data_IF_507117554884
#
_entry.id   IF_507117554884
#
_cell.length_a   1.000
_cell.length_b   1.000
_cell.length_c   1.000
_cell.angle_alpha   90.00
_cell.angle_beta   90.00
_cell.angle_gamma   90.00
#
_symmetry.space_group_name_H-M   'P 1'
#
loop_
_entity.id
_entity.type
_entity.pdbx_description
1 polymer ?
#
# COMPACT_ATOMS: atom_id res chain seq x y z
N UNK A 1 33.13 13.98 53.93
CA UNK A 1 31.67 14.39 54.11
C UNK A 1 30.91 13.20 54.35
N UNK A 2 30.32 12.49 54.64
CA UNK A 2 29.24 11.49 55.19
C UNK A 2 27.63 12.50 55.53
N UNK A 3 26.81 12.34 54.71
CA UNK A 3 25.62 11.39 54.87
C UNK A 3 24.87 10.94 53.46
N UNK A 4 23.88 10.40 53.66
CA UNK A 4 22.93 9.76 52.61
C UNK A 4 21.72 10.50 52.29
N UNK A 5 21.00 10.34 50.95
CA UNK A 5 19.00 10.81 51.71
C UNK A 5 19.20 9.82 51.12
N UNK A 6 17.21 9.18 51.51
CA UNK A 6 17.02 8.12 51.21
C UNK A 6 16.08 8.06 50.62
N UNK A 7 15.35 6.93 50.30
CA UNK A 7 14.37 6.48 49.33
C UNK A 7 14.95 6.24 47.86
N UNK A 8 15.58 5.48 47.28
CA UNK A 8 15.18 3.69 47.20
C UNK A 8 14.05 3.76 45.75
N UNK A 9 14.22 2.88 45.24
CA UNK A 9 13.49 1.75 44.17
C UNK A 9 13.92 1.99 42.39
N UNK A 10 14.67 1.64 42.10
CA UNK A 10 14.54 0.36 41.10
C UNK A 10 13.01 0.68 40.03
N UNK A 11 13.54 1.01 38.71
CA UNK A 11 14.10 -0.29 37.59
C UNK A 11 15.02 0.68 36.79
N UNK A 12 15.91 0.10 35.96
CA UNK A 12 16.51 0.38 35.18
C UNK A 12 16.34 -0.85 33.89
N UNK A 13 15.70 -0.66 32.92
CA UNK A 13 15.75 -1.92 31.89
C UNK A 13 16.51 -1.11 30.40
N UNK A 14 17.59 -1.59 30.47
CA UNK A 14 18.60 -1.32 28.60
C UNK A 14 17.56 -1.99 27.73
N UNK A 15 17.46 -1.39 26.58
CA UNK A 15 17.23 -1.89 25.15
C UNK A 15 18.47 -2.30 24.95
N UNK A 16 19.20 -3.70 24.81
CA UNK A 16 20.19 -4.18 24.10
C UNK A 16 19.14 -5.37 23.05
N UNK A 17 19.40 -5.47 21.63
CA UNK A 17 19.45 -5.99 20.46
C UNK A 17 19.09 -7.72 20.55
N UNK A 18 18.09 -8.03 20.41
CA UNK A 18 18.14 -9.17 19.49
C UNK A 18 17.60 -9.50 18.15
N UNK A 19 18.44 -9.83 17.07
CA UNK A 19 17.99 -10.34 15.89
C UNK A 19 17.56 -11.84 16.26
N UNK A 20 16.73 -12.28 15.86
CA UNK A 20 16.11 -13.32 15.16
C UNK A 20 15.96 -13.88 14.02
N UNK A 21 16.50 -14.64 13.01
CA UNK A 21 16.35 -14.50 11.61
C UNK A 21 15.72 -16.37 11.72
N UNK A 22 14.76 -17.03 10.64
CA UNK A 22 14.45 -18.13 10.22
C UNK A 22 14.11 -19.36 10.98
N UNK A 23 12.70 -19.65 10.10
CA UNK A 23 12.47 -21.23 9.52
C UNK A 23 12.52 -22.05 10.80
N UNK A 24 11.25 -22.48 11.82
CA UNK A 24 11.44 -23.81 12.50
C UNK A 24 9.40 -24.42 11.88
N UNK A 25 9.34 -24.81 10.84
CA UNK A 25 8.44 -26.09 11.00
C UNK A 25 7.10 -26.29 12.40
N UNK A 26 6.14 -26.72 11.91
CA UNK A 26 5.35 -28.16 11.68
C UNK A 26 4.86 -28.03 13.63
N UNK A 27 3.91 -27.05 13.99
CA UNK A 27 2.91 -28.00 15.73
C UNK A 27 1.73 -28.11 14.92
N UNK A 28 1.10 -29.17 15.15
CA UNK A 28 0.00 -29.65 14.94
C UNK A 28 -1.43 -28.77 15.29
N UNK A 29 -2.11 -28.29 14.52
CA UNK A 29 -3.48 -27.69 14.91
C UNK A 29 -4.43 -28.42 15.92
N UNK A 30 -4.13 -28.46 17.35
CA UNK A 30 -4.84 -28.74 18.38
C UNK A 30 -5.64 -27.81 19.13
N UNK A 31 -6.94 -28.05 19.06
CA UNK A 31 -8.17 -27.37 19.83
C UNK A 31 -7.99 -25.78 19.72
N UNK A 32 -9.32 -24.77 19.24
CA UNK A 32 -9.97 -23.68 19.42
C UNK A 32 -9.34 -23.69 20.58
N UNK A 33 -8.46 -22.25 20.73
CA UNK A 33 -8.54 -21.19 22.09
C UNK A 33 -8.41 -19.86 21.11
N UNK A 34 -9.28 -19.74 20.45
CA UNK A 34 -9.58 -17.83 19.67
C UNK A 34 -9.17 -17.00 20.52
N UNK A 35 -7.95 -16.85 21.05
CA UNK A 35 -7.65 -15.48 22.05
C UNK A 35 -7.87 -14.14 20.71
N UNK A 36 -8.71 -13.41 21.05
CA UNK A 36 -8.69 -12.28 19.91
C UNK A 36 -8.17 -11.16 20.01
N UNK A 37 -7.34 -11.42 20.67
CA UNK A 37 -6.33 -10.38 20.81
C UNK A 37 -4.64 -10.49 20.22
N UNK A 38 -5.10 -12.04 19.97
CA UNK A 38 -3.44 -12.47 19.41
C UNK A 38 -3.12 -11.51 18.55
N UNK A 39 -1.59 -11.28 18.26
CA UNK A 39 -1.19 -10.28 17.32
C UNK A 39 -1.47 -10.95 15.45
N UNK A 40 -2.12 -10.35 15.08
CA UNK A 40 -1.85 -11.05 13.51
C UNK A 40 -3.54 -11.43 13.44
N UNK A 41 -4.27 -11.95 14.33
CA UNK A 41 -5.73 -12.51 14.23
C UNK A 41 -6.67 -11.26 13.50
N UNK A 42 -7.91 -11.84 13.13
CA UNK A 42 -8.38 -11.12 12.25
C UNK A 42 -8.89 -10.29 13.24
N UNK A 43 -9.67 -10.22 14.23
CA UNK A 43 -10.25 -9.06 15.08
C UNK A 43 -9.22 -7.95 15.66
N UNK A 44 -7.81 -8.52 15.95
CA UNK A 44 -6.72 -7.73 16.07
C UNK A 44 -6.54 -6.82 15.18
N UNK A 45 -6.24 -7.36 13.54
CA UNK A 45 -6.42 -6.37 12.68
C UNK A 45 -7.57 -5.97 12.39
N UNK A 46 -8.86 -6.27 12.54
CA UNK A 46 -9.90 -5.48 12.73
C UNK A 46 -10.02 -4.35 13.34
N UNK A 47 -9.75 -4.31 14.62
CA UNK A 47 -9.28 -3.40 15.99
C UNK A 47 -7.98 -2.49 15.29
N UNK A 48 -7.49 -2.84 14.84
CA UNK A 48 -6.41 -1.69 14.25
C UNK A 48 -6.77 -1.33 13.28
N UNK A 49 -7.54 -1.52 12.40
CA UNK A 49 -8.50 -0.77 10.90
C UNK A 49 -8.99 0.17 11.54
N UNK A 50 -9.63 -0.05 12.94
CA UNK A 50 -11.00 0.74 13.29
C UNK A 50 -10.29 1.58 14.14
N UNK A 51 -8.78 1.13 14.60
CA UNK A 51 -8.60 2.31 15.76
C UNK A 51 -7.52 3.23 15.01
N UNK A 52 -6.89 3.31 13.62
CA UNK A 52 -6.57 3.94 12.99
C UNK A 52 -6.80 4.19 11.56
N UNK A 53 -7.98 3.90 11.23
CA UNK A 53 -8.70 4.26 10.09
C UNK A 53 -7.60 4.23 8.98
N UNK A 54 -7.75 2.62 8.75
CA UNK A 54 -6.54 2.48 7.48
C UNK A 54 -7.55 1.74 6.47
N UNK A 55 -7.54 3.17 5.62
CA UNK A 55 -7.91 2.31 4.40
C UNK A 55 -7.05 1.93 3.36
N UNK A 56 -7.44 1.17 2.34
CA UNK A 56 -6.84 0.15 1.59
C UNK A 56 -7.65 0.12 0.34
N UNK A 57 -6.67 0.63 -1.03
CA UNK A 57 -7.40 0.67 -2.32
C UNK A 57 -6.52 -0.18 -3.24
N UNK A 58 -7.25 -0.95 -3.80
CA UNK A 58 -6.36 -1.77 -5.20
C UNK A 58 -7.23 -1.87 -6.52
N UNK A 59 -6.19 -1.48 -7.73
CA UNK A 59 -7.05 -0.83 -8.96
C UNK A 59 -6.03 -1.83 -9.67
N UNK A 60 -6.99 -2.82 -10.76
CA UNK A 60 -5.59 -3.59 -11.95
C UNK A 60 -6.35 -2.39 -12.94
N UNK A 61 -5.46 -1.73 -13.86
CA UNK A 61 -6.07 -1.83 -15.36
C UNK A 61 -5.12 -2.00 -16.31
N UNK A 62 -5.83 -2.35 -17.79
CA UNK A 62 -4.77 -1.72 -18.85
C UNK A 62 -4.63 -0.55 -19.25
N UNK A 63 -3.20 -0.51 -19.93
CA UNK A 63 -2.94 0.52 -20.47
C UNK A 63 -2.75 0.94 -22.12
N UNK A 64 -3.12 1.65 -23.04
CA UNK A 64 -3.11 1.67 -24.25
C UNK A 64 -2.88 2.81 -24.33
N UNK A 65 -1.50 3.17 -24.32
CA UNK A 65 -1.43 4.46 -24.77
C UNK A 65 -1.46 4.90 -27.01
N UNK A 66 -2.17 5.87 -26.96
CA UNK A 66 -2.52 6.24 -28.64
C UNK A 66 -1.43 5.87 -29.00
N UNK A 67 -0.15 6.60 -28.76
CA UNK A 67 1.45 5.77 -29.82
C UNK A 67 2.07 5.16 -28.88
N UNK A 68 2.75 4.28 -29.38
CA UNK A 68 3.81 4.16 -28.39
C UNK A 68 4.42 5.25 -27.34
N UNK A 69 4.27 4.94 -26.16
CA UNK A 69 5.23 5.87 -25.49
C UNK A 69 6.67 5.55 -24.95
N UNK A 70 7.30 6.31 -24.53
CA UNK A 70 8.59 6.41 -24.07
C UNK A 70 9.39 5.69 -22.75
N UNK A 71 9.91 4.65 -22.52
CA UNK A 71 9.95 4.69 -21.07
C UNK A 71 9.91 5.34 -19.86
N UNK A 72 11.07 6.57 -20.10
CA UNK A 72 10.71 7.77 -19.62
C UNK A 72 9.15 8.29 -19.62
N UNK A 73 8.47 8.52 -20.61
CA UNK A 73 6.55 8.74 -20.47
C UNK A 73 6.09 8.12 -19.48
N UNK A 74 5.97 7.07 -19.76
CA UNK A 74 5.36 5.96 -18.36
C UNK A 74 5.86 6.01 -17.27
N UNK A 75 7.34 6.29 -17.04
CA UNK A 75 7.59 6.96 -15.44
C UNK A 75 7.06 8.07 -15.05
N UNK A 76 7.13 9.09 -16.03
CA UNK A 76 6.34 10.53 -15.50
C UNK A 76 4.67 10.18 -15.38
N UNK A 77 4.44 9.46 -16.46
CA UNK A 77 2.89 8.96 -15.75
C UNK A 77 1.91 8.47 -14.56
N UNK A 78 3.02 7.35 -14.44
CA UNK A 78 3.00 6.93 -13.21
C UNK A 78 3.26 7.94 -11.86
N UNK A 79 4.47 8.49 -12.19
CA UNK A 79 4.83 9.14 -11.12
C UNK A 79 3.82 10.26 -11.12
N UNK A 80 3.39 11.10 -12.03
CA UNK A 80 1.75 11.92 -11.97
C UNK A 80 0.36 11.30 -11.02
N UNK A 81 0.31 10.05 -11.99
CA UNK A 81 -1.14 9.13 -10.89
C UNK A 81 -0.69 8.85 -9.53
N UNK A 82 0.20 9.03 -9.27
CA UNK A 82 0.63 8.18 -7.73
C UNK A 82 0.80 9.39 -6.42
N UNK A 83 1.50 10.50 -7.46
CA UNK A 83 1.39 11.65 -6.33
C UNK A 83 0.05 12.17 -6.07
N UNK A 84 -0.92 12.64 -7.69
CA UNK A 84 -2.25 12.98 -7.61
C UNK A 84 -3.06 12.23 -6.57
N UNK A 85 -3.37 10.73 -6.84
CA UNK A 85 -3.74 10.07 -6.47
C UNK A 85 -3.39 10.22 -4.00
N UNK A 86 -2.09 10.73 -4.32
CA UNK A 86 -1.58 10.61 -3.06
C UNK A 86 -2.35 12.00 -2.52
N UNK A 87 -1.73 12.89 -2.82
CA UNK A 87 -2.76 14.70 -2.45
C UNK A 87 -3.95 14.24 -2.55
N UNK A 88 -4.84 14.13 -3.46
CA UNK A 88 -6.26 14.17 -3.29
C UNK A 88 -6.72 12.96 -1.63
N UNK A 89 -5.90 11.94 -1.62
CA UNK A 89 -6.30 11.51 -0.74
C UNK A 89 -6.35 12.33 0.51
N UNK A 90 -5.54 12.96 0.85
CA UNK A 90 -4.49 13.88 1.82
C UNK A 90 -5.52 15.18 1.67
N UNK A 91 -5.69 15.31 0.67
CA UNK A 91 -6.09 17.07 0.85
C UNK A 91 -8.22 16.33 0.92
N UNK A 92 -8.10 15.39 0.87
CA UNK A 92 -9.66 14.76 1.31
C UNK A 92 -10.04 14.20 2.50
N UNK A 93 -9.15 14.54 3.72
CA UNK A 93 -9.17 14.01 5.06
C UNK A 93 -8.40 12.52 5.43
N UNK A 94 -7.59 12.44 4.31
CA UNK A 94 -6.31 11.18 5.29
C UNK A 94 -5.51 11.93 6.06
N UNK A 95 -5.11 11.28 6.99
CA UNK A 95 -4.08 12.10 8.37
C UNK A 95 -2.61 11.71 7.60
N UNK A 96 -2.33 10.27 7.23
CA UNK A 96 -0.74 9.83 6.54
C UNK A 96 -1.02 9.06 5.64
N UNK A 97 0.00 8.81 4.21
CA UNK A 97 0.22 7.85 3.51
C UNK A 97 0.98 7.03 4.16
N UNK A 98 -0.12 5.90 4.78
CA UNK A 98 0.70 4.54 4.97
C UNK A 98 1.49 3.88 3.81
N UNK A 99 1.18 3.55 2.51
CA UNK A 99 2.20 3.56 1.20
C UNK A 99 1.21 3.83 -0.02
N UNK A 100 1.76 4.08 -1.12
CA UNK A 100 1.14 3.87 -2.63
C UNK A 100 2.33 3.36 -3.30
N UNK A 101 2.27 2.57 -3.65
CA UNK A 101 2.81 1.44 -4.56
C UNK A 101 2.33 0.82 -6.18
N UNK A 102 2.97 1.12 -7.22
CA UNK A 102 2.28 0.59 -8.48
C UNK A 102 3.26 -0.60 -9.04
N UNK A 103 2.44 -1.21 -10.08
CA UNK A 103 3.44 -2.86 -10.23
C UNK A 103 3.18 -2.47 -12.09
N UNK A 104 4.07 -2.05 -12.90
CA UNK A 104 3.27 -1.82 -14.30
C UNK A 104 3.81 -2.92 -14.97
N UNK A 105 3.42 -3.90 -15.52
CA UNK A 105 3.94 -5.25 -16.74
C UNK A 105 3.89 -5.14 -17.81
N UNK A 106 4.84 -5.16 -18.36
CA UNK A 106 4.81 -5.15 -20.26
C UNK A 106 5.09 -6.66 -20.31
N UNK A 107 3.68 -7.51 -21.04
CA UNK A 107 4.22 -8.68 -21.63
C UNK A 107 5.34 -8.45 -22.27
N UNK A 108 6.27 -10.05 -22.09
CA UNK A 108 7.83 -10.31 -22.82
C UNK A 108 8.39 -8.97 -22.17
N UNK A 109 8.43 -8.11 -21.88
CA UNK A 109 9.55 -6.85 -21.51
C UNK A 109 9.73 -6.65 -19.93
N UNK A 110 9.28 -7.20 -19.08
CA UNK A 110 9.75 -6.98 -17.62
C UNK A 110 8.64 -6.57 -16.91
N UNK A 111 9.11 -5.77 -15.61
CA UNK A 111 7.81 -4.72 -15.19
C UNK A 111 9.01 -3.50 -14.64
N UNK A 112 8.10 -2.64 -13.75
CA UNK A 112 8.37 -1.18 -13.60
C UNK A 112 7.75 -1.41 -11.93
N UNK A 113 8.42 -0.85 -10.63
CA UNK A 113 8.02 -1.40 -9.65
C UNK A 113 8.39 0.66 -9.20
N UNK A 114 6.49 1.04 -9.03
CA UNK A 114 7.12 2.13 -7.57
C UNK A 114 5.95 2.32 -6.45
N UNK A 115 6.70 3.40 -5.36
CA UNK A 115 6.33 3.53 -4.35
C UNK A 115 6.31 4.87 -3.59
N UNK A 116 5.84 4.94 -3.09
CA UNK A 116 4.96 6.67 -2.23
C UNK A 116 4.82 6.07 -0.15
N UNK A 117 5.92 6.52 0.13
CA UNK A 117 5.85 6.66 1.68
C UNK A 117 5.40 7.77 2.31
N UNK A 118 5.95 8.88 1.29
CA UNK A 118 5.99 10.29 2.42
C UNK A 118 5.68 11.20 0.68
N UNK A 119 4.69 11.87 1.17
CA UNK A 119 4.30 12.96 -0.23
C UNK A 119 5.37 14.11 -0.30
N UNK A 120 6.54 14.24 0.22
CA UNK A 120 7.49 15.36 0.12
C UNK A 120 8.83 14.49 0.00
N UNK A 121 8.36 13.50 -0.28
CA UNK A 121 9.65 13.00 -0.96
C UNK A 121 9.59 12.31 -2.85
N UNK A 122 10.71 12.47 -3.48
CA UNK A 122 10.51 11.85 -4.57
C UNK A 122 10.14 10.40 -4.71
N UNK A 123 9.02 9.94 -5.66
CA UNK A 123 8.75 8.85 -5.49
C UNK A 123 10.18 7.78 -5.99
N UNK A 124 9.88 6.42 -5.47
CA UNK A 124 11.17 5.33 -5.64
C UNK A 124 10.69 5.07 -6.86
N UNK A 125 11.37 4.40 -7.84
CA UNK A 125 11.29 3.43 -9.31
C UNK A 125 11.81 2.83 -8.76
N UNK A 126 11.91 1.13 -8.84
CA UNK A 126 12.76 0.10 -9.88
C UNK A 126 12.23 -0.19 -11.44
N UNK A 127 13.00 -0.03 -11.93
CA UNK A 127 12.87 -0.44 -12.96
C UNK A 127 13.39 -1.52 -14.03
N UNK A 128 12.93 -2.60 -14.28
CA UNK A 128 13.28 -3.86 -15.13
C UNK A 128 13.45 -4.14 -16.30
N UNK A 129 12.75 -3.10 -16.82
CA UNK A 129 11.72 -2.76 -18.39
C UNK A 129 13.03 -3.15 -19.54
N UNK A 130 12.71 -4.13 -19.69
CA UNK A 130 13.77 -3.99 -21.11
C UNK A 130 13.87 -3.71 -22.79
N UNK A 131 12.52 -2.91 -23.18
CA UNK A 131 11.77 -1.91 -23.72
C UNK A 131 12.25 -0.40 -23.70
N UNK A 132 12.64 0.13 -24.73
CA UNK A 132 12.29 1.62 -24.58
C UNK A 132 10.83 2.25 -25.41
N UNK A 133 10.10 1.75 -25.84
CA UNK A 133 8.77 2.09 -25.98
C UNK A 133 7.33 1.01 -26.06
N UNK A 134 6.60 1.11 -25.15
CA UNK A 134 5.61 0.69 -24.69
C UNK A 134 4.24 1.01 -25.47
N UNK A 135 3.61 0.04 -26.03
CA UNK A 135 2.16 0.01 -26.93
C UNK A 135 1.27 -0.61 -25.63
N UNK A 136 1.28 -1.51 -25.02
CA UNK A 136 0.42 -1.60 -23.93
C UNK A 136 1.05 -2.20 -22.89
N UNK A 137 0.17 -2.28 -21.59
CA UNK A 137 1.06 -2.68 -20.53
C UNK A 137 -0.05 -2.89 -19.32
N UNK A 138 0.31 -3.87 -18.46
CA UNK A 138 -1.11 -4.12 -17.61
C UNK A 138 -0.55 -2.81 -15.99
N UNK A 139 -1.08 -2.86 -14.95
CA UNK A 139 -0.37 -1.24 -13.87
C UNK A 139 -1.62 -1.92 -12.97
N UNK A 140 -0.92 -2.50 -12.26
CA UNK A 140 -1.91 -2.83 -10.63
C UNK A 140 -1.68 -1.22 -10.33
N UNK A 141 -2.27 -0.42 -8.94
CA UNK A 141 -2.02 0.15 -7.97
C UNK A 141 -2.52 0.25 -6.55
N UNK A 142 -1.84 0.20 -5.55
CA UNK A 142 -2.20 0.05 -4.30
C UNK A 142 -2.06 1.25 -3.34
N UNK A 143 -3.16 1.89 -3.41
CA UNK A 143 -3.08 2.88 -2.08
C UNK A 143 -3.72 2.37 -0.89
N UNK A 144 -2.86 2.73 0.44
CA UNK A 144 -2.67 2.64 1.93
C UNK A 144 -2.48 4.05 2.50
N UNK A 145 -3.99 4.41 2.89
CA UNK A 145 -3.87 5.91 4.24
C UNK A 145 -4.44 5.85 5.08
N UNK A 146 -4.09 6.41 5.95
CA UNK A 146 -5.20 6.53 7.38
C UNK A 146 -5.96 7.71 7.27
N UNK A 147 -7.06 7.54 8.15
CA UNK A 147 -7.78 8.75 8.42
C UNK A 147 -8.97 8.21 7.61
N UNK A 148 -8.94 7.86 6.25
CA UNK A 148 -9.97 7.42 5.66
C UNK A 148 -10.48 6.29 4.97
N UNK A 149 -11.82 5.45 4.78
CA UNK A 149 -11.92 4.50 4.65
C UNK A 149 -11.96 4.27 2.62
N UNK A 150 -11.57 2.94 2.60
CA UNK A 150 -11.64 1.94 1.52
C UNK A 150 -12.40 2.75 -0.02
N UNK A 151 -13.53 2.81 0.48
CA UNK A 151 -14.73 3.72 -0.56
C UNK A 151 -14.29 4.80 -0.88
N UNK A 152 -13.72 5.82 0.40
CA UNK A 152 -13.08 7.07 -0.01
C UNK A 152 -11.83 7.33 -0.91
N UNK A 153 -11.38 6.17 -0.57
CA UNK A 153 -9.92 5.80 -1.47
C UNK A 153 -10.41 5.93 -3.10
N UNK A 154 -11.10 4.73 -3.09
CA UNK A 154 -11.43 4.78 -4.16
C UNK A 154 -11.70 5.50 -4.89
N UNK A 155 -12.93 6.41 -4.40
CA UNK A 155 -13.61 7.46 -5.54
C UNK A 155 -12.42 8.64 -5.28
N UNK A 156 -11.48 8.78 -4.46
CA UNK A 156 -10.68 9.63 -5.03
C UNK A 156 -9.80 9.36 -6.22
N UNK A 157 -9.56 8.07 -6.07
CA UNK A 157 -8.36 7.52 -6.57
C UNK A 157 -8.60 7.54 -8.32
N UNK A 158 -10.18 6.94 -8.23
CA UNK A 158 -10.99 7.15 -9.66
C UNK A 158 -11.54 8.23 -10.21
N UNK A 159 -11.75 9.38 -9.30
CA UNK A 159 -11.76 10.81 -9.80
C UNK A 159 -10.54 11.52 -10.22
N UNK A 160 -9.08 11.06 -10.22
CA UNK A 160 -8.23 11.76 -10.78
C UNK A 160 -7.87 11.21 -12.33
N UNK A 161 -8.31 9.61 -12.70
CA UNK A 161 -7.50 8.42 -13.48
C UNK A 161 -7.75 9.73 -14.66
N UNK A 162 -9.13 10.14 -15.07
CA UNK A 162 -9.68 11.06 -16.45
C UNK A 162 -8.78 11.47 -16.45
N UNK A 163 -8.18 12.85 -15.85
CA UNK A 163 -7.41 14.00 -16.04
C UNK A 163 -5.96 13.38 -16.30
N UNK A 164 -5.73 12.45 -15.62
CA UNK A 164 -4.15 12.14 -15.93
C UNK A 164 -3.96 11.49 -17.43
N UNK A 165 -4.99 10.35 -17.67
CA UNK A 165 -4.97 9.43 -18.79
C UNK A 165 -5.10 10.47 -20.27
N UNK A 166 -5.70 11.44 -20.06
CA UNK A 166 -6.05 12.36 -20.63
C UNK A 166 -4.74 13.41 -21.13
N UNK A 167 -4.21 14.37 -19.85
CA UNK A 167 -3.25 14.54 -20.56
C UNK A 167 -1.85 13.77 -20.59
N UNK A 168 -1.78 12.63 -20.50
CA UNK A 168 -0.52 11.62 -21.19
C UNK A 168 -0.60 10.87 -22.44
N UNK A 169 -2.41 11.11 -22.84
CA UNK A 169 -2.89 10.40 -23.92
C UNK A 169 -2.49 8.86 -23.87
N UNK A 170 -3.21 7.93 -22.64
CA UNK A 170 -3.42 7.08 -22.61
C UNK A 170 -4.84 6.13 -22.06
N UNK A 171 -4.85 5.96 -22.89
CA UNK A 171 -6.58 4.87 -22.67
C UNK A 171 -6.09 3.73 -21.75
N UNK A 172 -7.08 3.55 -20.78
CA UNK A 172 -7.15 2.73 -19.86
C UNK A 172 -8.15 1.64 -19.90
N UNK A 173 -8.29 0.91 -19.48
CA UNK A 173 -9.24 -0.43 -19.19
C UNK A 173 -9.46 -1.26 -17.81
N UNK A 174 -10.29 -0.74 -16.47
CA UNK A 174 -9.92 -1.20 -15.74
C UNK A 174 -10.36 -2.90 -15.62
N UNK A 175 -9.92 -3.55 -15.12
CA UNK A 175 -9.43 -5.09 -15.54
C UNK A 175 -10.62 -5.21 -13.82
N UNK A 176 -10.27 -4.82 -12.93
CA UNK A 176 -10.48 -5.35 -11.67
C UNK A 176 -10.12 -4.22 -10.95
N UNK A 177 -11.67 -4.14 -10.23
CA UNK A 177 -11.88 -3.25 -8.90
C UNK A 177 -12.34 -3.59 -7.61
N UNK A 178 -10.94 -4.00 -6.70
CA UNK A 178 -10.77 -4.73 -5.66
C UNK A 178 -11.53 -4.14 -4.09
N UNK A 179 -12.16 -3.44 -4.05
CA UNK A 179 -12.64 -2.59 -3.52
C UNK A 179 -14.08 -3.80 -2.84
N UNK A 180 -14.71 -4.42 -3.80
CA UNK A 180 -16.06 -5.32 -2.92
C UNK A 180 -15.33 -6.77 -2.72
N UNK A 181 -14.06 -7.18 -3.42
CA UNK A 181 -12.93 -8.18 -2.93
C UNK A 181 -12.45 -8.35 -1.67
N UNK A 182 -11.87 -7.22 -1.04
CA UNK A 182 -11.39 -6.99 0.19
C UNK A 182 -12.09 -6.82 1.35
N UNK A 183 -13.94 -6.53 0.50
CA UNK A 183 -14.95 -6.44 1.79
C UNK A 183 -15.22 -8.02 2.20
N UNK A 184 -15.11 -8.98 1.42
CA UNK A 184 -15.34 -10.38 0.96
C UNK A 184 -14.56 -11.23 2.09
N UNK A 185 -13.19 -11.04 2.30
CA UNK A 185 -12.07 -11.56 2.72
C UNK A 185 -12.50 -11.41 4.31
N UNK A 186 -13.21 -9.88 4.76
CA UNK A 186 -13.12 -9.73 6.19
C UNK A 186 -14.57 -10.29 6.69
N UNK A 187 -15.58 -10.95 5.44
CA UNK A 187 -16.64 -11.80 6.13
C UNK A 187 -17.18 -13.17 5.97
N UNK A 188 -15.83 -14.10 5.13
CA UNK A 188 -15.77 -14.93 5.50
C UNK A 188 -14.87 -15.93 5.65
N UNK A 189 -15.30 -16.35 6.88
CA UNK A 189 -14.70 -17.35 7.60
C UNK A 189 -15.70 -17.81 8.91
N UNK A 190 -17.27 -17.34 8.42
CA UNK A 190 -18.55 -18.07 9.67
C UNK A 190 -19.46 -19.12 8.51
N UNK A 191 -19.10 -20.39 7.80
CA UNK A 191 -20.01 -21.06 7.31
C UNK A 191 -19.94 -22.47 8.00
#
# INVERSE_FOLDING_TARGET
MATPDPNSDEYRYDYDHVEIDHDSDEKEIKGHDFNPVEEGSALHLEIHRAVDELGKYALEMELKPKEPISKDGIKGFIEELMRTATLECLGNGADLVGHVKSFLIVEGHGSMMSSITDENKPIRIKDALNVEKIDDAILVLHVIVHGIWDDKIRDLTLKVMPGICEKWKIGYNILADYYDLEKSIAHHNLG
#
